data_IF_617390082746
#
_entry.id   IF_617390082746
#
_cell.length_a   1.000
_cell.length_b   1.000
_cell.length_c   1.000
_cell.angle_alpha   90.00
_cell.angle_beta   90.00
_cell.angle_gamma   90.00
#
_symmetry.space_group_name_H-M   'P 1'
#
loop_
_entity.id
_entity.type
_entity.pdbx_description
1 polymer ?
#
# COMPACT_ATOMS: atom_id res chain seq x y z
N UNK A 1 63.97 14.37 -50.41
CA UNK A 1 63.15 14.55 -49.85
C UNK A 1 62.71 14.09 -48.46
N UNK A 2 63.12 14.86 -47.24
CA UNK A 2 63.94 14.02 -45.95
C UNK A 2 62.85 13.47 -45.04
N UNK A 3 62.65 12.07 -44.76
CA UNK A 3 61.76 11.42 -44.09
C UNK A 3 62.66 11.48 -42.87
N UNK A 4 61.89 12.32 -41.35
CA UNK A 4 62.34 12.06 -40.07
C UNK A 4 61.35 11.32 -39.06
N UNK A 5 62.07 9.88 -38.82
CA UNK A 5 61.52 9.26 -37.64
C UNK A 5 61.69 10.11 -36.53
N UNK A 6 60.58 10.24 -36.00
CA UNK A 6 60.46 10.32 -34.08
C UNK A 6 59.90 8.90 -33.61
N UNK A 7 60.87 8.54 -32.99
CA UNK A 7 60.62 7.46 -32.20
C UNK A 7 60.07 8.11 -30.35
N UNK A 8 58.90 7.66 -30.55
CA UNK A 8 58.21 8.11 -28.56
C UNK A 8 58.51 7.18 -27.75
N UNK A 9 58.92 6.99 -26.93
CA UNK A 9 59.26 6.21 -25.42
C UNK A 9 57.84 6.47 -25.44
N UNK A 10 57.50 4.71 -25.13
CA UNK A 10 55.92 4.46 -24.98
C UNK A 10 56.48 4.64 -22.64
N UNK A 11 55.64 5.14 -22.44
CA UNK A 11 55.02 5.41 -20.94
C UNK A 11 53.81 4.16 -20.67
N UNK A 12 53.94 3.14 -19.77
CA UNK A 12 52.69 2.09 -19.75
C UNK A 12 51.95 3.15 -18.16
N UNK A 13 51.06 3.49 -18.73
CA UNK A 13 50.00 3.91 -17.87
C UNK A 13 49.45 2.32 -16.98
N UNK A 14 49.43 1.46 -16.78
CA UNK A 14 48.11 0.92 -15.95
C UNK A 14 47.25 1.88 -15.53
N UNK A 15 46.27 1.34 -15.67
CA UNK A 15 44.99 1.84 -15.28
C UNK A 15 44.59 0.98 -13.78
N UNK A 16 44.82 1.89 -12.70
CA UNK A 16 44.34 1.17 -11.46
C UNK A 16 42.50 0.95 -11.96
N UNK A 17 42.42 0.08 -11.98
CA UNK A 17 41.08 -0.09 -12.09
C UNK A 17 40.41 -0.13 -10.61
N UNK A 18 39.81 0.80 -10.17
CA UNK A 18 39.37 1.17 -8.79
C UNK A 18 38.14 0.33 -8.45
N UNK A 19 38.15 -0.45 -8.07
CA UNK A 19 37.02 -1.15 -8.10
C UNK A 19 36.13 -0.76 -6.61
N UNK A 20 35.15 0.24 -7.05
CA UNK A 20 34.11 0.88 -6.48
C UNK A 20 33.39 -0.07 -6.02
N UNK A 21 33.88 -0.83 -4.51
CA UNK A 21 32.29 -1.27 -3.53
C UNK A 21 31.49 -1.06 -4.00
N UNK A 22 30.30 -0.11 -4.23
CA UNK A 22 29.27 0.24 -4.23
C UNK A 22 29.06 -0.52 -2.64
N UNK A 23 29.69 -0.36 -1.60
CA UNK A 23 28.75 -0.98 -0.38
C UNK A 23 27.19 -0.61 -0.18
N UNK A 24 26.71 -1.16 -0.32
CA UNK A 24 25.02 -1.49 -0.43
C UNK A 24 25.17 -0.98 1.10
N UNK A 25 24.90 -0.07 1.81
CA UNK A 25 24.77 0.42 3.39
C UNK A 25 23.45 0.19 3.45
N UNK A 26 23.31 -1.72 4.03
CA UNK A 26 22.07 -2.05 4.21
C UNK A 26 21.81 -0.83 5.66
N UNK A 27 20.64 -0.68 5.33
CA UNK A 27 20.02 0.73 6.62
C UNK A 27 19.29 -0.46 7.40
N UNK A 28 20.12 -1.05 8.22
CA UNK A 28 19.76 -1.87 9.65
C UNK A 28 18.51 -1.58 10.17
N UNK A 29 17.61 -1.84 10.61
CA UNK A 29 16.45 -1.58 11.60
C UNK A 29 17.21 -0.72 12.31
N UNK A 30 16.62 0.74 13.06
CA UNK A 30 17.05 0.95 13.86
C UNK A 30 16.98 -0.15 15.10
N UNK A 31 18.32 -0.05 15.93
CA UNK A 31 18.27 -0.79 17.29
C UNK A 31 17.16 -0.15 18.28
N UNK A 32 16.57 -0.95 19.45
CA UNK A 32 15.51 -0.82 20.06
C UNK A 32 16.36 0.43 20.85
N UNK A 33 17.39 0.35 21.24
CA UNK A 33 18.12 1.71 21.95
C UNK A 33 18.04 2.85 21.64
N UNK A 34 17.68 2.94 20.25
CA UNK A 34 17.82 4.12 19.53
C UNK A 34 16.34 4.97 19.61
N UNK A 35 15.35 4.06 19.65
CA UNK A 35 13.99 4.46 19.85
C UNK A 35 13.70 4.75 21.40
N UNK A 36 12.94 5.92 21.99
CA UNK A 36 12.27 6.37 23.13
C UNK A 36 10.84 6.31 23.50
N UNK A 37 10.70 5.24 24.24
CA UNK A 37 9.86 4.97 24.77
C UNK A 37 8.96 5.72 25.92
N UNK A 38 7.84 5.80 26.09
CA UNK A 38 6.79 5.83 27.22
C UNK A 38 7.32 5.40 28.54
N UNK A 39 7.29 5.46 29.77
CA UNK A 39 7.63 4.77 31.15
C UNK A 39 6.37 3.70 30.97
N UNK A 40 6.85 2.29 30.80
CA UNK A 40 6.21 1.00 31.15
C UNK A 40 5.61 0.64 29.58
N UNK A 41 6.35 1.18 29.02
CA UNK A 41 5.92 0.54 27.63
C UNK A 41 8.28 -0.22 27.27
N UNK A 42 8.05 -1.08 26.47
CA UNK A 42 8.89 -2.20 25.68
C UNK A 42 8.94 -2.51 24.26
N UNK A 43 9.93 -2.32 23.49
CA UNK A 43 10.13 -2.62 22.07
C UNK A 43 11.43 -3.73 22.21
N UNK A 44 10.79 -4.50 20.86
CA UNK A 44 11.78 -5.91 20.80
C UNK A 44 11.43 -5.63 19.13
N UNK A 45 12.52 -6.30 18.74
CA UNK A 45 12.84 -6.45 16.92
C UNK A 45 12.23 -8.03 16.98
N UNK A 46 11.19 -7.90 16.53
CA UNK A 46 10.79 -9.53 16.25
C UNK A 46 11.21 -10.17 14.64
N UNK A 47 11.43 -9.16 14.00
CA UNK A 47 11.34 -9.68 12.78
C UNK A 47 12.71 -8.45 11.61
N UNK A 48 13.29 -8.99 10.59
CA UNK A 48 13.98 -7.80 9.80
C UNK A 48 13.80 -8.71 8.34
N UNK A 49 12.62 -7.70 7.99
CA UNK A 49 12.12 -8.23 6.73
C UNK A 49 13.05 -9.18 5.72
N UNK A 50 13.97 -9.89 4.97
CA UNK A 50 14.70 -9.79 4.00
C UNK A 50 14.14 -9.17 2.62
N UNK A 51 14.48 -7.99 2.67
CA UNK A 51 13.87 -7.16 1.00
C UNK A 51 13.92 -7.41 0.12
N UNK A 52 15.33 -8.53 -0.37
CA UNK A 52 15.07 -9.50 -1.76
C UNK A 52 14.07 -10.34 -2.02
N UNK A 53 13.63 -11.14 -0.64
CA UNK A 53 12.77 -12.36 -1.10
C UNK A 53 11.59 -11.59 -0.51
N UNK A 54 11.10 -11.12 0.64
CA UNK A 54 9.75 -10.74 0.79
C UNK A 54 9.47 -9.19 0.84
N UNK A 55 10.09 -7.83 0.55
CA UNK A 55 10.32 -6.84 -0.14
C UNK A 55 10.14 -5.74 1.02
N UNK A 56 9.04 -4.62 1.10
CA UNK A 56 8.82 -3.98 1.75
C UNK A 56 7.56 -3.81 2.74
N UNK A 57 7.53 -4.59 3.77
CA UNK A 57 6.12 -4.73 4.77
C UNK A 57 5.19 -3.14 5.10
N UNK A 58 4.06 -3.16 4.19
CA UNK A 58 3.28 -1.48 4.31
C UNK A 58 2.08 -1.43 5.14
N UNK A 59 1.25 -2.70 5.16
CA UNK A 59 0.43 -3.14 5.46
C UNK A 59 0.45 -4.21 6.67
N UNK A 60 -0.64 -4.13 7.78
CA UNK A 60 -0.74 -5.53 8.07
C UNK A 60 -2.32 -5.68 9.04
N UNK A 61 -3.05 -6.66 9.38
CA UNK A 61 -3.61 -6.86 9.81
C UNK A 61 -3.61 -8.45 10.90
N UNK A 62 -4.14 -8.49 11.66
CA UNK A 62 -4.52 -9.68 12.65
C UNK A 62 -5.68 -10.31 11.86
N UNK A 63 -5.44 -12.32 11.99
CA UNK A 63 -6.72 -12.94 11.15
C UNK A 63 -7.32 -13.81 12.92
N UNK A 64 -8.33 -14.01 12.81
CA UNK A 64 -9.38 -15.03 13.77
C UNK A 64 -8.61 -15.86 14.70
N UNK A 65 -7.41 -16.60 13.95
CA UNK A 65 -5.93 -17.35 14.59
C UNK A 65 -5.37 -16.61 15.58
N UNK A 66 -4.74 -15.21 15.18
CA UNK A 66 -4.17 -14.56 16.14
C UNK A 66 -2.55 -14.31 15.42
N UNK A 67 -2.76 -14.60 14.43
CA UNK A 67 -1.63 -14.52 13.50
C UNK A 67 -1.85 -13.53 12.79
N UNK A 68 -0.54 -12.72 12.14
CA UNK A 68 -0.32 -11.72 11.68
C UNK A 68 -0.50 -11.89 10.16
N UNK A 69 -0.88 -11.42 9.17
CA UNK A 69 -1.02 -10.72 7.98
C UNK A 69 -0.47 -9.28 7.26
N UNK A 70 0.42 -9.67 6.58
CA UNK A 70 1.42 -8.30 5.89
C UNK A 70 1.21 -8.40 4.51
N UNK A 71 1.73 -7.44 4.35
CA UNK A 71 1.55 -7.29 2.59
C UNK A 71 2.63 -6.57 2.21
N UNK A 72 3.61 -7.11 0.91
CA UNK A 72 4.98 -6.34 0.09
C UNK A 72 4.54 -5.23 -0.38
N UNK A 73 5.07 -4.04 -0.20
CA UNK A 73 4.48 -2.56 -1.09
C UNK A 73 4.37 -3.15 -2.74
N UNK A 74 4.58 -3.96 -3.22
CA UNK A 74 4.71 -4.18 -4.59
C UNK A 74 5.26 -6.21 -5.14
N UNK A 75 4.96 -6.81 -3.75
CA UNK A 75 4.91 -8.16 -3.96
C UNK A 75 3.76 -8.95 -2.94
N UNK A 76 4.43 -10.12 -2.46
CA UNK A 76 2.96 -10.96 -1.69
C UNK A 76 2.44 -10.38 -0.45
N UNK A 77 1.40 -11.41 -0.12
CA UNK A 77 0.89 -11.16 1.04
C UNK A 77 1.50 -12.35 1.95
N UNK A 78 2.07 -12.12 3.48
CA UNK A 78 2.20 -13.37 3.95
C UNK A 78 1.51 -13.84 5.26
N UNK A 79 1.56 -14.57 6.18
CA UNK A 79 0.73 -14.54 7.33
C UNK A 79 2.20 -15.32 8.07
N UNK A 80 1.93 -15.34 9.35
CA UNK A 80 2.99 -16.26 10.43
C UNK A 80 2.04 -15.97 11.88
N UNK A 81 2.69 -16.59 12.84
CA UNK A 81 1.95 -16.70 14.13
C UNK A 81 2.81 -15.25 14.57
N UNK A 82 2.43 -15.02 15.48
CA UNK A 82 2.57 -13.69 16.74
C UNK A 82 3.72 -14.78 17.64
N UNK A 83 5.01 -14.37 17.72
CA UNK A 83 5.85 -14.94 18.51
C UNK A 83 5.59 -14.23 20.16
N UNK A 84 5.81 -15.21 21.32
CA UNK A 84 5.65 -14.97 22.41
C UNK A 84 6.33 -14.04 22.71
N UNK A 85 6.01 -13.31 23.68
CA UNK A 85 7.34 -12.37 24.21
C UNK A 85 8.64 -12.47 24.68
N UNK A 86 9.53 -11.95 24.60
CA UNK A 86 10.90 -12.28 24.01
C UNK A 86 11.53 -13.26 23.73
N UNK A 87 10.58 -13.76 22.01
CA UNK A 87 10.72 -14.49 21.28
C UNK A 87 10.79 -13.67 19.65
N UNK A 88 11.63 -14.39 18.90
CA UNK A 88 11.97 -13.90 17.57
C UNK A 88 10.86 -14.49 16.67
N UNK A 89 10.72 -13.83 15.41
CA UNK A 89 9.66 -14.78 14.58
C UNK A 89 10.14 -15.42 13.76
N UNK A 90 9.74 -17.13 13.87
CA UNK A 90 10.89 -18.03 13.06
C UNK A 90 10.31 -17.73 11.10
N UNK A 91 11.56 -17.76 10.48
CA UNK A 91 11.40 -17.42 8.97
C UNK A 91 10.59 -18.39 8.55
N UNK A 92 10.82 -20.06 9.27
CA UNK A 92 10.10 -21.30 8.15
C UNK A 92 8.44 -21.07 8.80
N UNK A 93 8.26 -20.30 9.90
CA UNK A 93 6.49 -20.15 10.08
C UNK A 93 5.80 -19.24 9.03
N UNK A 94 6.93 -18.28 8.64
CA UNK A 94 5.99 -17.48 7.58
C UNK A 94 5.29 -17.78 6.23
N UNK A 95 4.54 -17.92 5.85
CA UNK A 95 3.60 -18.89 4.68
C UNK A 95 3.59 -17.59 4.03
N UNK A 96 3.51 -18.01 2.62
CA UNK A 96 3.23 -17.12 1.78
C UNK A 96 1.63 -17.30 1.07
N UNK A 97 0.87 -16.25 1.40
CA UNK A 97 -0.54 -15.90 0.86
C UNK A 97 -1.08 -17.37 -0.76
N UNK A 98 -1.86 -18.33 -0.92
CA UNK A 98 -1.99 -19.03 -2.17
C UNK A 98 -1.97 -17.90 -3.25
N UNK A 99 -2.89 -16.81 -3.31
CA UNK A 99 -3.03 -15.76 -4.49
C UNK A 99 -2.10 -14.86 -4.40
N UNK A 100 -1.62 -14.31 -3.41
CA UNK A 100 -0.50 -13.50 -3.37
C UNK A 100 0.67 -13.70 -4.65
N UNK A 101 1.44 -12.27 -4.82
CA UNK A 101 2.29 -12.33 -6.01
C UNK A 101 3.78 -12.76 -5.50
N UNK A 102 4.70 -13.90 -6.08
CA UNK A 102 5.06 -14.36 -5.85
C UNK A 102 6.65 -13.50 -5.51
N UNK A 103 7.36 -12.71 -4.07
CA UNK A 103 8.29 -12.61 -3.47
C UNK A 103 8.89 -11.28 -4.61
N UNK A 104 9.57 -10.06 -4.20
CA UNK A 104 10.51 -9.20 -4.53
C UNK A 104 11.01 -9.21 -5.84
N UNK A 105 11.29 -10.61 -6.44
CA UNK A 105 11.06 -10.47 -8.00
C UNK A 105 9.89 -10.10 -9.27
N UNK A 106 8.34 -9.49 -8.26
CA UNK A 106 7.74 -8.67 -9.58
C UNK A 106 8.20 -6.86 -9.09
N UNK A 107 9.08 -6.50 -8.24
CA UNK A 107 9.71 -5.47 -7.91
C UNK A 107 10.59 -5.47 -9.28
N UNK A 108 11.58 -6.16 -9.24
CA UNK A 108 12.72 -6.06 -10.55
C UNK A 108 11.72 -5.63 -12.20
N UNK A 109 10.46 -6.18 -12.17
CA UNK A 109 9.44 -5.82 -13.44
C UNK A 109 9.31 -4.81 -13.88
N UNK A 110 9.03 -3.69 -12.62
CA UNK A 110 9.08 -2.21 -12.13
C UNK A 110 10.26 -1.25 -12.58
N UNK A 111 11.29 -1.57 -12.30
CA UNK A 111 12.85 -1.10 -12.47
C UNK A 111 13.45 -1.93 -13.80
N UNK A 112 12.77 -2.53 -14.44
CA UNK A 112 13.72 -2.86 -16.28
C UNK A 112 14.42 -4.36 -15.92
N UNK A 113 14.22 -5.35 -14.66
CA UNK A 113 14.61 -6.02 -15.14
C UNK A 113 13.78 -7.15 -15.03
N UNK A 114 14.28 -8.30 -16.14
CA UNK A 114 13.32 -9.34 -16.62
C UNK A 114 13.98 -10.48 -15.38
N UNK A 115 12.24 -11.09 -14.71
CA UNK A 115 12.04 -11.63 -13.88
C UNK A 115 12.07 -13.27 -14.62
N UNK A 116 12.88 -14.43 -14.17
CA UNK A 116 12.68 -15.62 -14.31
C UNK A 116 10.96 -15.83 -15.01
N UNK A 117 10.90 -16.54 -15.51
CA UNK A 117 9.70 -17.30 -16.04
C UNK A 117 8.48 -17.50 -14.49
N UNK A 118 7.51 -17.61 -14.44
CA UNK A 118 6.39 -18.47 -13.65
C UNK A 118 6.57 -19.71 -13.95
N UNK A 119 6.60 -21.19 -13.26
CA UNK A 119 5.38 -22.20 -13.84
C UNK A 119 4.32 -21.62 -14.76
N UNK A 120 3.97 -22.39 -15.27
CA UNK A 120 2.92 -22.72 -16.57
C UNK A 120 1.15 -22.89 -15.24
N UNK A 121 1.46 -22.78 -14.44
CA UNK A 121 0.20 -23.26 -13.16
C UNK A 121 0.39 -22.15 -12.42
N UNK A 122 1.48 -21.79 -11.74
CA UNK A 122 1.63 -20.29 -10.75
C UNK A 122 1.37 -19.42 -12.27
N UNK A 123 1.57 -18.92 -13.54
CA UNK A 123 0.87 -18.54 -14.45
C UNK A 123 -0.37 -18.00 -14.79
N UNK A 124 -1.15 -19.24 -14.52
CA UNK A 124 -2.45 -19.08 -15.04
C UNK A 124 -3.30 -18.56 -13.48
N UNK A 125 -3.22 -18.72 -12.25
CA UNK A 125 -3.75 -18.23 -11.22
C UNK A 125 -3.97 -16.29 -10.84
N UNK A 126 -4.83 -15.96 -10.38
CA UNK A 126 -4.73 -14.60 -10.36
C UNK A 126 -3.56 -13.94 -9.52
N UNK A 127 -3.15 -13.31 -9.65
CA UNK A 127 -2.62 -13.35 -8.42
C UNK A 127 -2.74 -11.36 -7.90
N UNK A 128 -2.62 -11.35 -6.14
CA UNK A 128 -3.03 -10.39 -5.65
C UNK A 128 -1.55 -9.84 -5.21
N UNK A 129 -1.42 -8.74 -5.35
CA UNK A 129 -0.34 -8.02 -5.04
C UNK A 129 -0.31 -6.57 -4.75
N UNK A 130 0.53 -5.81 -4.70
CA UNK A 130 0.38 -4.03 -4.24
C UNK A 130 -0.58 -4.03 -3.03
N UNK A 131 -0.92 -4.43 -2.28
CA UNK A 131 -1.82 -4.24 -1.42
C UNK A 131 -1.62 -3.38 -0.47
N UNK A 132 -1.88 -2.28 -0.50
CA UNK A 132 -1.82 -0.83 0.49
C UNK A 132 -2.66 -0.89 1.75
N UNK A 133 -3.82 -1.84 1.82
CA UNK A 133 -4.20 -2.24 2.85
C UNK A 133 -5.00 -3.63 3.02
N UNK A 134 -5.16 -4.06 4.21
CA UNK A 134 -5.41 -5.49 4.45
C UNK A 134 -6.28 -5.28 6.02
N UNK A 135 -7.44 -5.94 5.99
CA UNK A 135 -8.50 -6.56 6.81
C UNK A 135 -8.91 -7.43 7.24
N UNK A 136 -8.95 -8.31 8.26
CA UNK A 136 -9.40 -9.66 7.99
C UNK A 136 -10.88 -9.85 9.27
N UNK A 137 -11.90 -9.83 8.46
CA UNK A 137 -13.25 -9.32 8.90
C UNK A 137 -13.95 -10.53 8.68
N UNK A 138 -15.21 -10.76 9.03
CA UNK A 138 -16.18 -11.89 7.94
C UNK A 138 -15.78 -12.91 7.61
N UNK A 139 -14.91 -13.64 8.14
CA UNK A 139 -14.35 -15.13 7.64
C UNK A 139 -13.54 -14.80 6.88
N UNK A 140 -13.15 -13.66 6.26
CA UNK A 140 -12.24 -13.41 5.17
C UNK A 140 -11.33 -12.38 5.26
N UNK A 141 -10.33 -12.52 4.26
CA UNK A 141 -9.24 -11.37 3.95
C UNK A 141 -9.91 -10.09 3.06
N UNK A 142 -9.62 -9.02 3.69
CA UNK A 142 -10.05 -7.85 2.47
C UNK A 142 -9.16 -7.11 2.01
N UNK A 143 -8.23 -6.86 1.08
CA UNK A 143 -7.22 -6.82 0.53
C UNK A 143 -7.71 -4.97 -0.42
N UNK A 144 -7.34 -4.08 -0.23
CA UNK A 144 -7.12 -3.11 -1.21
C UNK A 144 -5.56 -2.93 -2.18
N UNK A 145 -5.77 -3.39 -3.39
CA UNK A 145 -4.69 -2.92 -4.27
C UNK A 145 -4.34 -1.36 -4.89
N UNK A 146 -3.46 -0.80 -4.54
CA UNK A 146 -3.42 0.27 -5.25
C UNK A 146 -2.05 0.55 -6.16
N UNK A 147 -2.10 -0.11 -6.99
CA UNK A 147 -1.31 0.56 -8.79
C UNK A 147 -1.37 0.27 -9.36
N UNK A 148 -1.13 0.44 -10.38
CA UNK A 148 -0.84 0.88 -11.73
C UNK A 148 -0.37 -0.69 -12.02
N UNK A 149 0.36 -1.15 -11.69
CA UNK A 149 1.61 -2.61 -11.65
C UNK A 149 0.35 -3.58 -11.64
N UNK A 150 -0.62 -3.68 -11.18
CA UNK A 150 -1.53 -4.74 -10.49
C UNK A 150 -2.03 -5.46 -11.99
N UNK A 151 -1.96 -6.63 -12.22
CA UNK A 151 -2.97 -7.13 -12.88
C UNK A 151 -4.44 -7.36 -12.48
N UNK A 152 -4.55 -7.42 -11.44
CA UNK A 152 -6.28 -7.31 -11.27
C UNK A 152 -6.31 -5.67 -11.48
N UNK A 153 -5.79 -4.75 -11.37
CA UNK A 153 -6.16 -3.14 -11.24
C UNK A 153 -6.19 -2.93 -9.63
N UNK A 154 -6.36 -1.47 -9.48
CA UNK A 154 -6.67 -0.80 -8.22
C UNK A 154 -8.58 -1.46 -7.91
N UNK A 155 -8.67 -1.25 -6.74
CA UNK A 155 -9.50 -2.12 -6.36
C UNK A 155 -9.25 -2.69 -4.62
N UNK A 156 -10.94 -2.91 -4.29
CA UNK A 156 -11.17 -3.76 -3.32
C UNK A 156 -11.62 -5.09 -3.36
N UNK A 157 -10.65 -6.04 -2.58
CA UNK A 157 -11.08 -7.56 -3.03
C UNK A 157 -11.06 -8.54 -1.84
N UNK A 158 -11.54 -9.47 -1.93
CA UNK A 158 -12.25 -10.30 -1.02
C UNK A 158 -11.37 -11.73 -1.27
N UNK A 159 -10.41 -12.17 -0.30
CA UNK A 159 -10.05 -14.05 -0.27
C UNK A 159 -10.76 -14.64 0.84
N UNK A 160 -11.69 -16.04 0.47
CA UNK A 160 -12.59 -16.49 1.30
C UNK A 160 -11.56 -18.00 1.29
N UNK A 161 -11.36 -18.55 2.45
CA UNK A 161 -11.60 -19.99 2.58
C UNK A 161 -12.98 -20.36 2.82
N UNK A 162 -13.04 -21.33 1.46
CA UNK A 162 -14.17 -21.71 0.96
C UNK A 162 -14.91 -23.52 1.69
N UNK A 163 -13.42 -24.15 1.83
CA UNK A 163 -13.55 -25.59 2.10
C UNK A 163 -13.25 -25.71 3.57
N UNK A 164 -12.48 -24.64 4.27
CA UNK A 164 -12.33 -24.59 5.67
C UNK A 164 -10.46 -25.27 6.12
N UNK A 165 -9.88 -25.40 4.90
CA UNK A 165 -8.82 -25.89 5.38
C UNK A 165 -7.70 -24.81 5.58
N UNK A 166 -7.78 -23.64 5.87
CA UNK A 166 -6.96 -22.53 6.36
C UNK A 166 -6.48 -21.76 5.44
N UNK A 167 -6.60 -22.52 4.15
CA UNK A 167 -6.05 -21.72 3.05
C UNK A 167 -6.59 -20.92 2.00
N UNK A 168 -6.72 -19.76 1.59
CA UNK A 168 -7.51 -19.16 0.71
C UNK A 168 -7.80 -19.30 -0.44
N UNK A 169 -8.96 -19.99 -1.32
CA UNK A 169 -9.03 -20.96 -2.50
C UNK A 169 -10.21 -19.88 -3.05
N UNK A 170 -10.71 -18.76 -3.05
CA UNK A 170 -11.32 -17.89 -3.88
C UNK A 170 -11.18 -16.21 -3.48
N UNK A 171 -10.47 -15.65 -4.81
CA UNK A 171 -10.62 -14.41 -5.01
C UNK A 171 -11.89 -13.74 -5.66
N UNK A 172 -12.57 -12.93 -4.82
CA UNK A 172 -14.04 -11.99 -5.10
C UNK A 172 -12.99 -10.56 -5.99
N UNK A 173 -13.16 -9.67 -6.79
CA UNK A 173 -13.23 -8.41 -7.12
C UNK A 173 -14.48 -7.71 -6.26
N UNK A 174 -14.48 -7.06 -5.26
CA UNK A 174 -15.35 -6.43 -4.44
C UNK A 174 -15.91 -5.13 -5.44
N UNK A 175 -14.77 -4.45 -5.68
CA UNK A 175 -15.02 -2.79 -6.42
C UNK A 175 -13.59 -2.71 -7.26
N UNK A 176 -13.42 -2.33 -8.50
CA UNK A 176 -12.47 -1.82 -9.24
C UNK A 176 -12.86 -0.40 -8.94
N UNK A 177 -11.58 0.34 -9.06
CA UNK A 177 -11.30 1.61 -8.93
C UNK A 177 -10.36 2.06 -9.45
N UNK A 178 -10.29 1.67 -10.68
CA UNK A 178 -9.77 2.19 -11.73
C UNK A 178 -8.13 1.80 -12.43
N UNK A 179 -7.94 1.58 -13.34
CA UNK A 179 -6.41 1.53 -14.15
C UNK A 179 -5.00 2.42 -13.54
N UNK A 180 -5.22 3.63 -13.24
CA UNK A 180 -4.36 4.55 -12.67
C UNK A 180 -4.39 4.44 -10.74
N UNK A 181 -3.30 3.93 -10.31
CA UNK A 181 -3.28 3.94 -8.88
C UNK A 181 -2.52 5.33 -9.25
N UNK A 182 -2.98 6.32 -8.79
CA UNK A 182 -1.76 7.50 -8.38
C UNK A 182 -1.43 7.16 -6.64
N UNK A 183 0.05 7.92 -6.62
CA UNK A 183 0.34 8.23 -5.45
C UNK A 183 -0.69 8.35 -3.99
N UNK A 184 -1.79 9.18 -4.51
CA UNK A 184 -2.92 9.41 -3.69
C UNK A 184 -4.36 8.47 -4.06
N UNK A 185 -4.14 6.55 -4.28
CA UNK A 185 -4.72 6.03 -4.25
C UNK A 185 -5.59 5.22 -3.30
N UNK A 186 -6.20 4.29 -3.27
CA UNK A 186 -6.75 3.57 -2.68
C UNK A 186 -6.00 2.69 -1.46
N UNK A 187 -6.48 3.18 -0.19
CA UNK A 187 -5.13 2.95 0.64
C UNK A 187 -5.83 1.57 1.56
N UNK A 188 -6.61 1.69 2.62
CA UNK A 188 -7.09 1.53 4.03
C UNK A 188 -8.41 0.67 3.86
N UNK A 189 -9.07 -0.52 4.45
CA UNK A 189 -9.86 -0.65 4.98
C UNK A 189 -10.12 -1.40 6.38
N UNK A 190 -10.85 -0.94 6.89
CA UNK A 190 -11.09 -0.88 8.61
C UNK A 190 -12.25 -1.60 9.18
N UNK A 191 -12.82 -2.51 9.95
CA UNK A 191 -13.67 -2.63 10.19
C UNK A 191 -14.68 -1.72 10.59
N UNK A 192 -16.17 -1.71 10.91
CA UNK A 192 -16.90 -0.93 11.12
C UNK A 192 -17.26 -1.47 12.92
N UNK A 193 -17.21 -0.32 13.81
CA UNK A 193 -17.88 -1.08 14.80
C UNK A 193 -19.10 -1.35 15.33
N UNK A 194 -20.20 -1.65 14.07
CA UNK A 194 -21.07 -2.32 14.31
C UNK A 194 -21.11 -3.64 13.80
N UNK A 195 -19.94 -4.20 13.50
CA UNK A 195 -20.03 -5.57 13.39
C UNK A 195 -20.60 -5.65 11.89
N UNK A 196 -21.03 -5.09 11.27
CA UNK A 196 -21.55 -5.27 9.85
C UNK A 196 -21.18 -4.49 8.75
N UNK A 197 -20.27 -3.66 8.55
CA UNK A 197 -19.72 -2.84 7.55
C UNK A 197 -18.06 -2.72 7.85
N UNK A 198 -17.64 -2.31 6.47
CA UNK A 198 -16.40 -1.75 6.48
C UNK A 198 -16.10 -0.91 5.81
N UNK A 199 -15.38 0.03 6.23
CA UNK A 199 -14.92 1.66 5.48
C UNK A 199 -13.65 1.21 4.51
N UNK A 200 -13.52 1.92 3.53
CA UNK A 200 -12.80 2.06 2.41
C UNK A 200 -11.98 3.33 2.09
N UNK A 201 -10.72 3.67 2.90
CA UNK A 201 -10.47 5.01 2.55
C UNK A 201 -9.57 5.17 1.11
N UNK A 202 -10.00 6.12 0.02
CA UNK A 202 -9.68 6.50 -0.75
C UNK A 202 -8.89 7.68 -1.36
N UNK A 203 -7.82 8.14 -1.54
CA UNK A 203 -7.77 9.40 -1.57
C UNK A 203 -7.69 10.04 -3.16
N UNK A 204 -7.63 11.10 -3.23
CA UNK A 204 -7.89 11.82 -4.33
C UNK A 204 -7.53 11.89 -6.01
N UNK A 205 -6.36 11.06 -6.21
CA UNK A 205 -6.23 10.57 -7.44
C UNK A 205 -6.82 8.87 -7.95
N UNK A 206 -8.14 8.95 -6.97
CA UNK A 206 -8.91 7.68 -7.43
C UNK A 206 -10.55 8.40 -7.47
N UNK A 207 -11.08 8.48 -8.57
CA UNK A 207 -12.46 9.05 -9.20
C UNK A 207 -13.70 8.67 -8.34
N UNK A 208 -14.15 9.29 -7.91
CA UNK A 208 -15.91 7.93 -7.20
C UNK A 208 -16.53 7.14 -8.37
N UNK A 209 -16.48 6.21 -8.40
CA UNK A 209 -17.52 5.38 -9.42
C UNK A 209 -18.55 5.64 -9.27
N UNK A 210 -19.02 5.97 -10.58
CA UNK A 210 -20.50 6.14 -10.67
C UNK A 210 -21.73 5.29 -10.20
N UNK A 211 -21.09 4.04 -10.04
CA UNK A 211 -21.68 2.94 -9.52
C UNK A 211 -21.87 2.48 -7.90
N UNK A 212 -21.69 3.78 -7.39
CA UNK A 212 -22.09 4.05 -5.31
C UNK A 212 -23.44 4.09 -5.52
N UNK A 213 -23.71 3.19 -4.60
CA UNK A 213 -25.79 3.24 -4.49
C UNK A 213 -26.04 4.40 -3.52
N UNK A 214 -24.99 5.11 -3.01
CA UNK A 214 -25.58 6.24 -2.13
C UNK A 214 -24.29 7.06 -1.71
N UNK A 215 -24.78 8.02 -1.04
CA UNK A 215 -24.09 8.99 -0.51
C UNK A 215 -24.41 9.98 0.55
N UNK A 216 -24.05 10.25 1.67
CA UNK A 216 -24.21 10.81 2.50
C UNK A 216 -24.19 12.59 2.44
N UNK A 217 -23.24 12.72 1.38
CA UNK A 217 -22.66 14.04 1.37
C UNK A 217 -23.39 14.14 0.40
N UNK A 218 -23.82 15.94 0.47
CA UNK A 218 -24.87 16.47 -0.78
C UNK A 218 -24.31 16.37 -2.26
N UNK A 219 -24.71 16.71 -2.93
CA UNK A 219 -24.54 16.47 -4.57
C UNK A 219 -24.03 18.17 -4.72
N UNK A 220 -24.30 19.05 -4.04
CA UNK A 220 -23.71 20.37 -4.25
C UNK A 220 -22.38 20.32 -3.76
N UNK A 221 -21.06 20.61 -3.73
CA UNK A 221 -20.04 20.67 -3.37
C UNK A 221 -19.22 22.04 -2.64
N UNK A 222 -20.03 22.68 -2.59
CA UNK A 222 -19.96 24.20 -2.13
C UNK A 222 -19.07 24.98 -3.35
N UNK A 223 -18.04 25.70 -2.09
CA UNK A 223 -16.68 26.27 -3.03
C UNK A 223 -15.98 25.88 -3.38
N UNK A 224 -15.65 24.68 -3.45
CA UNK A 224 -14.06 23.98 -3.86
C UNK A 224 -14.92 23.59 -5.21
N UNK A 225 -15.81 23.59 -6.01
CA UNK A 225 -15.71 23.44 -7.59
C UNK A 225 -15.13 24.44 -7.97
N UNK A 226 -14.80 25.90 -7.09
CA UNK A 226 -14.60 27.06 -8.16
C UNK A 226 -13.07 26.99 -7.93
N UNK A 227 -12.44 26.00 -7.86
CA UNK A 227 -11.60 25.82 -7.94
C UNK A 227 -11.12 24.84 -8.86
N UNK A 228 -10.51 25.19 -10.26
CA UNK A 228 -10.14 24.23 -11.60
C UNK A 228 -8.63 23.59 -11.17
N UNK A 229 -8.83 22.07 -11.86
CA UNK A 229 -8.35 21.24 -11.96
C UNK A 229 -6.71 21.84 -11.60
N UNK A 230 -6.08 21.20 -11.01
CA UNK A 230 -4.54 21.71 -9.81
C UNK A 230 -3.71 21.63 -11.28
N UNK A 231 -2.92 22.39 -11.28
CA UNK A 231 -1.09 22.11 -12.10
C UNK A 231 -0.17 20.66 -11.29
N UNK A 232 0.31 20.54 -12.52
CA UNK A 232 1.15 19.39 -11.88
C UNK A 232 1.28 17.85 -11.44
N UNK A 233 1.51 17.12 -10.33
CA UNK A 233 0.75 15.94 -9.91
C UNK A 233 -0.42 15.71 -9.86
N UNK A 234 -0.99 17.04 -9.31
CA UNK A 234 -2.55 16.67 -9.33
C UNK A 234 -3.25 17.32 -10.15
N UNK A 235 -3.00 17.48 -11.69
CA UNK A 235 -3.85 18.10 -12.62
C UNK A 235 -4.59 16.86 -13.18
N UNK A 236 -6.21 16.91 -13.21
CA UNK A 236 -7.26 16.38 -13.33
C UNK A 236 -8.11 16.04 -11.79
N UNK A 237 -6.99 15.91 -10.88
CA UNK A 237 -8.03 16.00 -9.89
C UNK A 237 -9.67 16.64 -9.38
N UNK A 238 -10.47 16.13 -9.38
CA UNK A 238 -11.73 17.01 -9.60
C UNK A 238 -12.63 16.29 -7.83
N UNK A 239 -13.10 17.94 -7.67
CA UNK A 239 -13.92 17.15 -6.62
C UNK A 239 -15.15 16.25 -7.11
N UNK A 240 -15.76 15.08 -6.30
CA UNK A 240 -15.08 15.65 -4.55
C UNK A 240 -13.87 15.25 -4.25
N UNK A 241 -12.82 14.52 -4.85
CA UNK A 241 -11.99 14.75 -3.78
C UNK A 241 -11.45 13.22 -3.76
N UNK A 242 -10.62 13.12 -2.63
CA UNK A 242 -10.32 12.13 -1.80
C UNK A 242 -11.91 11.65 -1.20
N UNK A 243 -11.88 10.45 -0.30
CA UNK A 243 -13.06 9.93 0.19
C UNK A 243 -13.57 9.06 0.92
N UNK A 244 -14.67 8.50 1.48
CA UNK A 244 -14.18 7.62 2.60
C UNK A 244 -15.40 6.76 2.20
N UNK A 245 -15.58 5.17 1.96
CA UNK A 245 -16.77 4.50 1.39
C UNK A 245 -16.72 3.86 2.59
N UNK A 246 -17.96 3.46 2.75
CA UNK A 246 -18.70 2.19 3.57
C UNK A 246 -19.22 1.01 2.74
N UNK A 247 -18.97 0.06 3.43
CA UNK A 247 -19.39 -0.93 2.42
C UNK A 247 -20.21 -2.33 2.80
N UNK A 248 -21.00 -3.09 2.60
CA UNK A 248 -21.54 -4.06 3.07
C UNK A 248 -20.15 -5.19 3.12
N UNK A 249 -20.31 -6.44 3.66
CA UNK A 249 -18.85 -7.71 3.16
C UNK A 249 -18.99 -8.16 1.88
N UNK A 250 -20.34 -8.35 1.27
CA UNK A 250 -20.03 -8.54 -0.57
C UNK A 250 -19.96 -7.84 -0.85
N UNK A 251 -19.63 -6.38 -0.79
CA UNK A 251 -19.66 -5.24 -1.55
C UNK A 251 -20.47 -5.25 -2.38
N UNK A 252 -21.45 -5.35 -1.64
CA UNK A 252 -22.80 -5.20 -2.81
C UNK A 252 -23.27 -3.52 -3.22
N UNK A 253 -22.99 -3.03 -1.48
CA UNK A 253 -23.66 -1.91 -1.23
C UNK A 253 -22.35 -0.66 -1.19
N UNK A 254 -22.01 0.58 -1.25
CA UNK A 254 -21.13 1.32 -1.53
C UNK A 254 -21.38 2.80 -0.83
N UNK A 255 -21.58 3.30 -0.22
CA UNK A 255 -22.23 4.40 0.29
C UNK A 255 -21.34 5.81 0.58
N UNK A 256 -20.88 6.95 0.31
CA UNK A 256 -19.89 7.66 0.35
C UNK A 256 -20.13 8.30 2.24
N UNK A 257 -19.92 8.35 3.00
CA UNK A 257 -19.60 8.82 3.91
C UNK A 257 -19.06 10.31 4.37
N UNK A 258 -17.92 10.30 3.81
CA UNK A 258 -17.31 11.94 3.95
C UNK A 258 -16.59 11.92 2.45
N UNK A 259 -16.04 13.42 1.71
CA UNK A 259 -15.18 14.01 0.94
C UNK A 259 -14.14 15.10 1.06
N UNK A 260 -13.81 15.29 0.30
CA UNK A 260 -13.00 16.16 0.07
C UNK A 260 -11.27 16.06 1.27
N UNK A 261 -10.91 14.81 0.81
CA UNK A 261 -9.69 14.74 1.36
C UNK A 261 -8.60 14.78 0.32
N UNK A 262 -7.47 14.81 0.78
CA UNK A 262 -6.08 15.15 -0.11
C UNK A 262 -5.90 13.56 -0.47
N UNK A 263 -4.86 12.78 0.78
CA UNK A 263 -4.43 11.40 0.50
C UNK A 263 -4.75 11.20 2.05
N UNK A 264 -5.44 10.44 2.66
CA UNK A 264 -5.49 9.55 4.01
C UNK A 264 -5.57 8.69 3.72
N UNK A 265 -4.42 8.24 4.47
CA UNK A 265 -3.65 6.95 4.47
C UNK A 265 -4.44 5.72 5.22
N UNK A 266 -4.93 6.12 6.29
CA UNK A 266 -5.57 5.10 7.02
C UNK A 266 -6.58 5.52 8.40
N UNK A 267 -7.38 5.02 8.85
CA UNK A 267 -8.49 5.19 9.69
C UNK A 267 -8.55 4.79 11.06
N UNK A 268 -9.28 5.03 12.10
CA UNK A 268 -9.41 4.43 12.93
C UNK A 268 -11.09 4.79 13.89
N UNK A 269 -11.44 3.53 14.32
CA UNK A 269 -12.20 4.27 15.44
C UNK A 269 -12.54 4.61 16.48
N UNK A 270 -12.43 5.40 17.14
CA UNK A 270 -12.35 5.45 18.95
C UNK A 270 -13.50 4.23 19.86
N UNK A 271 -13.55 4.81 20.89
CA UNK A 271 -14.24 3.98 21.33
C UNK A 271 -16.02 4.12 21.26
N UNK A 272 -16.28 5.43 21.37
CA UNK A 272 -17.58 5.74 20.90
C UNK A 272 -18.03 5.60 19.29
N UNK A 273 -17.41 5.08 18.94
CA UNK A 273 -17.58 4.49 17.51
C UNK A 273 -17.35 5.98 16.17
N UNK A 274 -16.90 7.14 16.61
CA UNK A 274 -16.54 7.83 16.18
C UNK A 274 -15.20 7.81 15.19
N UNK A 275 -15.22 8.12 13.94
CA UNK A 275 -13.84 7.83 13.33
C UNK A 275 -12.89 8.90 13.26
N UNK A 276 -11.64 8.79 12.65
CA UNK A 276 -10.63 10.02 12.58
C UNK A 276 -9.80 9.08 11.49
N UNK A 277 -9.53 10.62 10.80
CA UNK A 277 -8.08 9.60 9.58
C UNK A 277 -6.99 10.99 10.39
N UNK A 278 -5.93 10.68 9.55
CA UNK A 278 -4.98 11.80 8.92
C UNK A 278 -4.96 12.22 7.50
N UNK A 279 -4.83 13.50 6.82
CA UNK A 279 -4.76 13.43 5.66
C UNK A 279 -3.24 13.98 5.56
N UNK A 280 -2.71 13.68 4.24
CA UNK A 280 -1.42 14.41 3.86
C UNK A 280 -1.24 16.02 4.03
N UNK A 281 0.09 16.61 3.86
CA UNK A 281 0.59 17.85 3.87
C UNK A 281 -0.15 18.10 2.64
N UNK A 282 -0.18 19.79 1.96
CA UNK A 282 -0.65 19.52 0.79
C UNK A 282 0.87 20.82 0.32
N UNK A 283 1.49 20.40 -0.67
CA UNK A 283 2.37 20.90 -0.96
C UNK A 283 2.30 21.11 -3.35
N UNK A 284 2.24 22.11 -3.64
CA UNK A 284 2.03 22.26 -5.32
C UNK A 284 0.64 21.97 -5.53
N UNK A 285 -0.16 22.07 -4.93
CA UNK A 285 -1.74 21.44 -5.55
C UNK A 285 -2.57 23.00 -5.95
N UNK A 286 -2.14 23.87 -5.55
CA UNK A 286 -2.80 25.10 -6.20
C UNK A 286 -1.66 25.72 -7.35
N UNK A 287 -0.89 25.06 -8.03
CA UNK A 287 0.67 25.25 -8.73
C UNK A 287 1.41 25.92 -8.32
N UNK A 288 1.62 26.25 -6.92
CA UNK A 288 2.20 27.10 -6.32
C UNK A 288 3.04 26.19 -5.19
N UNK A 289 3.93 27.18 -4.75
CA UNK A 289 4.71 26.78 -3.59
C UNK A 289 3.86 26.44 -2.34
N UNK A 290 2.97 26.20 -2.03
CA UNK A 290 1.84 26.15 -0.59
C UNK A 290 2.28 25.26 -0.41
N UNK A 291 2.65 25.22 1.78
CA UNK A 291 2.34 24.14 2.05
C UNK A 291 1.47 24.16 3.54
N UNK A 292 0.15 23.41 3.52
CA UNK A 292 -0.34 23.04 4.95
C UNK A 292 0.07 21.43 5.68
N UNK A 293 0.14 21.77 6.91
CA UNK A 293 0.53 20.24 7.68
C UNK A 293 -0.27 19.20 7.44
N UNK A 294 0.35 18.30 7.97
CA UNK A 294 -0.71 16.69 8.32
C UNK A 294 -1.72 17.26 8.99
N UNK A 295 -2.62 16.64 8.69
CA UNK A 295 -4.19 16.96 9.49
C UNK A 295 -4.37 15.32 10.27
N UNK A 296 -4.82 15.94 11.77
CA UNK A 296 -5.81 14.76 12.53
C UNK A 296 -7.17 15.21 12.31
N UNK A 297 -8.13 14.23 11.55
CA UNK A 297 -9.60 14.60 11.18
C UNK A 297 -10.63 14.02 11.83
N UNK A 298 -11.42 14.35 12.49
CA UNK A 298 -12.78 13.77 12.94
C UNK A 298 -13.36 13.56 11.76
N UNK A 299 -13.65 12.39 11.23
CA UNK A 299 -15.06 12.32 10.18
C UNK A 299 -16.13 12.44 10.64
N UNK A 300 -17.10 13.38 10.16
CA UNK A 300 -18.65 13.52 10.19
C UNK A 300 -18.69 12.93 9.35
N UNK A 301 -19.99 12.15 9.26
CA UNK A 301 -20.93 11.44 8.15
C UNK A 301 -21.81 12.97 7.22
N UNK A 302 -21.32 12.82 5.85
CA UNK A 302 -22.24 13.78 5.54
C UNK A 302 -20.77 15.22 4.78
N UNK A 303 -19.40 15.21 5.64
CA UNK A 303 -18.83 16.48 5.33
C UNK A 303 -18.09 16.18 3.98
N UNK A 304 -17.74 16.88 3.80
CA UNK A 304 -16.96 17.84 2.50
C UNK A 304 -15.64 18.53 2.83
#
# INVERSE_FOLDING_TARGET
>A
MKIINIIKTGSWYLPLLGLMIYGHSLIAAPSPEQIRLPDGFKIELLYSVPRDDQGSWVAMCQDDKGRLIVSDQHGGIYRFPIPKLGEKVDPASIQQITYSVVGAKARRRIIGTDPKPLTPELAKLPKIGHAQGLCYAFDSLYVVVSSRSSTLGCGVYRLLDTDGDDNFDKLVKLKYLGDTAGEHGPHAIIPAPDGKHLYVIIGNQTKVPADYTHSRVPEVWGEDQLFPSLQHFMKGAEAPLGHIAQIDPEGKTWEIVATGFRNQYDAAFNREGELFTYDADMEWDLGTPWYRPTRIIHVIDGAD
#
